data_IF_412515247665
#
_entry.id   IF_412515247665
#
_cell.length_a   1.000
_cell.length_b   1.000
_cell.length_c   1.000
_cell.angle_alpha   90.00
_cell.angle_beta   90.00
_cell.angle_gamma   90.00
#
_symmetry.space_group_name_H-M   'P 1'
#
loop_
_entity.id
_entity.type
_entity.pdbx_description
1 polymer ?
#
# COMPACT_ATOMS: atom_id res chain seq x y z
N UNK A 1 54.29 11.57 -36.38
CA UNK A 1 54.64 11.56 -35.81
C UNK A 1 53.00 11.63 -35.28
N UNK A 2 52.16 10.20 -35.10
CA UNK A 2 50.36 9.90 -34.68
C UNK A 2 50.62 10.25 -33.06
N UNK A 3 49.84 11.28 -33.18
CA UNK A 3 49.12 11.44 -31.30
C UNK A 3 48.60 10.59 -30.80
N UNK A 4 49.15 9.35 -30.15
CA UNK A 4 47.98 8.45 -29.31
C UNK A 4 47.23 9.42 -28.78
N UNK A 5 45.65 9.33 -28.73
CA UNK A 5 44.95 9.28 -28.03
C UNK A 5 45.04 9.47 -26.25
N UNK A 6 44.05 9.78 -25.89
CA UNK A 6 43.93 10.07 -24.43
C UNK A 6 42.58 10.24 -24.52
N UNK A 7 41.60 9.25 -24.63
CA UNK A 7 40.40 9.36 -24.61
C UNK A 7 40.24 9.14 -23.24
N UNK A 8 39.73 10.45 -21.74
CA UNK A 8 39.52 10.23 -20.45
C UNK A 8 38.33 8.69 -20.50
N UNK A 9 38.91 7.95 -19.64
CA UNK A 9 38.27 6.74 -19.23
C UNK A 9 36.92 7.30 -18.03
N UNK A 10 36.23 8.43 -17.86
CA UNK A 10 34.95 8.58 -17.04
C UNK A 10 34.11 7.26 -16.09
N UNK A 11 34.56 6.35 -15.57
CA UNK A 11 34.23 5.31 -15.05
C UNK A 11 34.14 5.80 -13.49
N UNK A 12 33.16 6.96 -13.18
CA UNK A 12 33.04 7.10 -11.56
C UNK A 12 31.05 7.78 -11.67
N UNK A 13 30.73 6.30 -11.00
CA UNK A 13 28.91 6.93 -11.24
C UNK A 13 28.38 5.80 -10.48
N UNK A 14 29.08 4.88 -9.73
CA UNK A 14 28.64 3.68 -8.97
C UNK A 14 27.37 4.37 -7.71
N UNK A 15 26.45 3.86 -7.67
CA UNK A 15 25.40 4.33 -6.73
C UNK A 15 24.89 5.47 -6.68
N UNK A 16 24.42 6.41 -7.85
CA UNK A 16 23.18 6.67 -8.02
C UNK A 16 21.81 6.01 -7.99
N UNK A 17 20.73 6.39 -7.39
CA UNK A 17 19.78 5.15 -7.57
C UNK A 17 18.95 5.62 -8.98
N UNK A 18 19.73 4.03 -9.86
CA UNK A 18 18.97 4.02 -11.15
C UNK A 18 17.47 4.77 -11.63
N UNK A 19 17.31 6.04 -12.17
CA UNK A 19 16.20 6.69 -12.62
C UNK A 19 15.24 5.68 -12.82
N UNK A 20 13.91 5.70 -13.35
CA UNK A 20 12.85 4.54 -13.79
C UNK A 20 13.16 4.24 -15.10
N UNK A 21 13.55 5.76 -16.08
CA UNK A 21 13.64 5.60 -17.49
C UNK A 21 14.57 5.42 -17.85
N UNK A 22 16.05 5.04 -17.06
CA UNK A 22 17.61 4.57 -16.99
C UNK A 22 17.14 3.03 -16.86
N UNK A 23 16.52 2.86 -16.11
CA UNK A 23 16.36 1.16 -15.64
C UNK A 23 15.67 0.46 -17.10
N UNK A 24 14.86 1.16 -17.04
CA UNK A 24 13.50 0.92 -18.73
C UNK A 24 14.36 0.84 -19.91
N UNK A 25 15.05 2.14 -20.04
CA UNK A 25 16.14 1.81 -21.62
C UNK A 25 17.02 0.40 -21.25
N UNK A 26 17.78 -0.05 -20.02
CA UNK A 26 18.62 -0.80 -19.78
C UNK A 26 18.12 -2.19 -20.27
N UNK A 27 16.71 -2.90 -19.66
CA UNK A 27 15.22 -4.22 -19.75
C UNK A 27 15.43 -4.05 -21.01
N UNK A 28 14.92 -2.77 -21.79
CA UNK A 28 15.11 -2.84 -23.09
C UNK A 28 16.02 -3.14 -24.11
N UNK A 29 17.19 -2.60 -23.91
CA UNK A 29 18.68 -3.09 -24.59
C UNK A 29 18.85 -4.64 -24.07
N UNK A 30 19.06 -5.23 -22.57
CA UNK A 30 18.78 -6.73 -22.63
C UNK A 30 17.74 -7.38 -23.32
N UNK A 31 16.69 -7.08 -23.66
CA UNK A 31 15.79 -7.85 -24.44
C UNK A 31 15.59 -7.77 -25.68
N UNK A 32 16.42 -6.85 -26.52
CA UNK A 32 16.94 -6.50 -27.83
C UNK A 32 17.96 -7.87 -28.01
N UNK A 33 18.99 -8.09 -27.09
CA UNK A 33 20.46 -8.01 -27.05
C UNK A 33 19.77 -10.06 -26.78
N UNK A 34 18.82 -10.55 -25.88
CA UNK A 34 18.52 -11.59 -25.46
C UNK A 34 17.56 -12.51 -26.74
N UNK A 35 16.87 -11.36 -27.88
CA UNK A 35 16.20 -11.65 -29.14
C UNK A 35 17.20 -12.03 -30.06
N UNK A 36 18.15 -11.45 -29.96
CA UNK A 36 19.08 -11.13 -30.98
C UNK A 36 20.20 -12.23 -31.03
N UNK A 37 19.75 -13.26 -30.11
CA UNK A 37 20.35 -14.51 -29.76
C UNK A 37 21.86 -14.24 -29.97
N UNK A 38 22.43 -13.73 -29.94
CA UNK A 38 24.16 -13.03 -29.76
C UNK A 38 24.67 -13.12 -28.35
N UNK A 39 25.21 -14.00 -28.07
CA UNK A 39 26.05 -14.50 -26.94
C UNK A 39 26.05 -16.17 -26.65
N UNK A 40 26.66 -16.50 -25.65
CA UNK A 40 26.62 -17.81 -24.91
C UNK A 40 25.45 -18.02 -23.84
N UNK A 41 24.98 -19.60 -23.93
CA UNK A 41 24.18 -19.33 -22.47
C UNK A 41 24.59 -18.89 -21.53
N UNK A 42 25.34 -18.94 -20.62
CA UNK A 42 25.66 -17.96 -20.10
C UNK A 42 25.64 -16.24 -19.93
N UNK A 43 25.69 -15.81 -20.87
CA UNK A 43 25.71 -14.08 -20.83
C UNK A 43 24.47 -14.17 -21.30
N UNK A 44 23.63 -14.74 -22.26
CA UNK A 44 21.82 -14.85 -21.68
C UNK A 44 21.44 -14.72 -20.57
N UNK A 45 21.76 -15.75 -19.90
CA UNK A 45 21.60 -16.23 -18.16
C UNK A 45 21.87 -14.33 -17.16
N UNK A 46 23.13 -14.23 -17.59
CA UNK A 46 23.72 -13.28 -16.78
C UNK A 46 22.60 -11.66 -17.24
N UNK A 47 22.16 -11.62 -18.52
CA UNK A 47 21.35 -10.81 -18.71
C UNK A 47 20.14 -10.97 -18.68
N UNK A 48 19.27 -11.69 -18.50
CA UNK A 48 18.10 -12.04 -17.85
C UNK A 48 18.25 -11.95 -16.43
N UNK A 49 19.16 -12.37 -15.81
CA UNK A 49 19.40 -11.97 -14.09
C UNK A 49 19.30 -10.31 -14.04
N UNK A 50 20.04 -9.52 -14.68
CA UNK A 50 19.99 -8.09 -14.70
C UNK A 50 18.63 -7.61 -14.99
N UNK A 51 18.11 -7.85 -16.14
CA UNK A 51 16.71 -8.02 -16.39
C UNK A 51 15.57 -7.60 -15.10
N UNK A 52 15.69 -8.80 -14.52
CA UNK A 52 14.59 -9.31 -13.71
C UNK A 52 15.17 -7.95 -12.58
N UNK A 53 16.37 -8.19 -12.34
CA UNK A 53 17.00 -7.05 -11.10
C UNK A 53 16.09 -5.75 -11.10
N UNK A 54 16.22 -4.90 -12.43
CA UNK A 54 15.84 -3.68 -12.51
C UNK A 54 14.09 -4.15 -12.95
N UNK A 55 13.27 -4.78 -13.43
CA UNK A 55 12.18 -4.84 -13.47
C UNK A 55 11.41 -4.59 -12.01
N UNK A 56 12.15 -5.61 -11.10
CA UNK A 56 11.92 -5.58 -9.27
C UNK A 56 12.47 -4.03 -8.71
N UNK A 57 13.18 -3.35 -9.17
CA UNK A 57 13.50 -1.44 -8.67
C UNK A 57 12.29 -1.15 -9.43
N UNK A 58 12.03 -1.41 -10.97
CA UNK A 58 10.92 -0.06 -11.52
C UNK A 58 9.50 -0.63 -10.86
N UNK A 59 9.30 -1.96 -10.48
CA UNK A 59 7.82 -1.73 -9.21
C UNK A 59 7.96 -1.21 -7.80
N UNK A 60 9.22 -1.11 -7.27
CA UNK A 60 9.54 -0.42 -6.67
C UNK A 60 9.59 0.92 -6.62
N UNK A 61 9.85 1.81 -7.65
CA UNK A 61 9.79 2.92 -7.63
C UNK A 61 8.25 3.42 -8.17
N UNK A 62 7.60 2.89 -8.72
CA UNK A 62 5.83 2.96 -9.19
C UNK A 62 4.98 3.41 -7.80
N UNK A 63 5.15 1.67 -7.09
CA UNK A 63 4.79 1.64 -5.89
C UNK A 63 4.91 3.06 -4.83
N UNK A 64 6.08 2.94 -4.83
CA UNK A 64 6.53 4.54 -4.03
C UNK A 64 5.86 6.02 -4.40
N UNK A 65 5.39 6.07 -5.95
CA UNK A 65 4.91 7.37 -6.59
C UNK A 65 3.49 7.08 -6.09
N UNK A 66 2.62 6.08 -6.57
CA UNK A 66 1.42 5.28 -5.98
C UNK A 66 0.89 5.75 -4.89
N UNK A 67 1.81 5.66 -3.77
CA UNK A 67 1.54 5.52 -2.21
C UNK A 67 1.93 7.01 -2.12
N UNK A 68 2.63 8.05 -3.03
CA UNK A 68 2.73 9.18 -2.39
C UNK A 68 1.55 10.34 -2.94
N UNK A 69 0.66 9.67 -4.54
CA UNK A 69 -0.15 10.15 -5.13
C UNK A 69 -1.39 10.42 -3.88
N UNK A 70 -1.76 8.80 -3.31
CA UNK A 70 -2.72 8.58 -2.75
C UNK A 70 -2.73 9.01 -1.14
N UNK A 71 -1.59 9.60 -0.40
CA UNK A 71 -1.51 10.75 0.53
C UNK A 71 -1.47 11.90 0.32
N UNK A 72 -1.35 12.27 -1.00
CA UNK A 72 -1.68 13.63 -1.54
C UNK A 72 -2.97 13.89 -1.75
N UNK A 73 -3.28 12.81 -2.86
CA UNK A 73 -5.33 12.83 -2.88
C UNK A 73 -6.00 12.24 -1.91
N UNK A 74 -5.90 11.82 -0.80
CA UNK A 74 -6.47 11.76 0.26
C UNK A 74 -7.50 10.17 -0.19
N UNK A 75 -6.82 9.58 -0.60
CA UNK A 75 -7.81 8.31 -1.22
C UNK A 75 -6.22 7.06 -0.95
N UNK A 76 -7.31 6.00 -0.75
CA UNK A 76 -6.68 4.67 -0.25
C UNK A 76 -6.23 3.63 -1.99
N UNK A 77 -5.56 2.63 -1.57
CA UNK A 77 -5.09 1.82 -2.72
C UNK A 77 -6.74 1.32 -3.42
N UNK A 78 -8.18 0.99 -2.83
CA UNK A 78 -9.16 0.97 -3.46
C UNK A 78 -9.82 2.27 -4.22
N UNK A 79 -8.92 3.49 -4.46
CA UNK A 79 -9.29 4.78 -4.78
C UNK A 79 -10.62 5.16 -4.12
N UNK A 80 -11.07 4.86 -2.81
CA UNK A 80 -11.73 5.25 -1.86
C UNK A 80 -11.15 6.57 -1.02
N UNK A 81 -11.97 7.64 -0.80
CA UNK A 81 -11.27 8.77 -0.18
C UNK A 81 -10.33 8.48 1.50
N UNK A 82 -9.94 8.68 2.03
CA UNK A 82 -9.53 8.80 3.39
C UNK A 82 -10.17 10.06 3.86
N UNK A 83 -11.33 9.23 4.84
CA UNK A 83 -12.50 10.44 5.67
C UNK A 83 -11.76 10.16 6.91
N UNK A 84 -11.46 10.85 7.70
CA UNK A 84 -11.66 11.11 9.24
C UNK A 84 -13.02 11.14 9.61
N UNK A 85 -13.21 10.74 10.39
CA UNK A 85 -14.97 10.98 11.45
C UNK A 85 -14.58 12.73 12.25
N UNK A 86 -15.10 13.79 11.27
CA UNK A 86 -15.01 15.04 11.97
C UNK A 86 -15.72 15.04 13.00
N UNK A 87 -15.07 15.04 13.93
CA UNK A 87 -16.03 15.44 15.40
C UNK A 87 -16.11 16.47 15.33
N UNK A 88 -17.65 17.41 15.52
CA UNK A 88 -17.77 18.23 15.16
C UNK A 88 -17.89 19.13 16.67
N UNK A 89 -17.67 18.42 18.03
CA UNK A 89 -17.74 19.19 19.13
C UNK A 89 -16.80 20.43 19.36
N UNK A 90 -15.40 20.19 18.62
CA UNK A 90 -14.61 21.53 18.53
C UNK A 90 -14.71 22.39 17.85
N UNK A 91 -15.60 22.29 16.95
CA UNK A 91 -15.54 23.82 15.76
C UNK A 91 -16.56 24.83 16.87
N UNK A 92 -17.22 24.39 17.65
CA UNK A 92 -18.21 25.42 18.47
C UNK A 92 -17.48 25.99 19.90
N UNK A 93 -16.43 25.61 20.46
CA UNK A 93 -16.02 25.67 21.83
C UNK A 93 -14.68 26.66 21.49
N UNK A 94 -14.98 27.80 20.75
CA UNK A 94 -13.69 28.75 20.30
C UNK A 94 -14.44 30.23 20.39
N UNK A 95 -15.56 30.31 20.81
CA UNK A 95 -15.64 31.89 20.91
C UNK A 95 -17.12 32.01 21.88
N UNK A 96 -16.35 32.73 23.14
CA UNK A 96 -17.69 33.14 24.12
C UNK A 96 -18.68 33.46 23.56
N UNK A 97 -20.12 33.66 23.46
CA UNK A 97 -21.07 34.27 23.50
C UNK A 97 -21.92 33.39 24.55
N UNK A 98 -21.15 34.57 25.68
CA UNK A 98 -22.35 34.41 27.04
C UNK A 98 -24.02 34.60 26.37
N UNK A 99 -25.13 33.40 26.71
CA UNK A 99 -26.92 33.53 26.54
C UNK A 99 -27.03 32.56 27.70
N UNK A 100 -27.36 32.54 28.52
CA UNK A 100 -27.50 31.81 29.89
C UNK A 100 -29.07 30.88 29.46
N UNK A 101 -29.18 29.89 29.95
CA UNK A 101 -29.93 29.06 29.72
C UNK A 101 -30.81 28.88 31.55
N UNK A 102 -32.05 30.01 31.57
CA UNK A 102 -32.92 30.03 32.45
C UNK A 102 -34.04 30.11 32.18
N UNK A 103 -34.72 28.64 32.91
CA UNK A 103 -36.02 28.32 33.00
C UNK A 103 -36.43 26.63 32.50
N UNK A 104 -36.35 25.94 33.56
CA UNK A 104 -37.39 25.42 34.63
C UNK A 104 -38.51 24.79 34.48
N UNK A 105 -38.78 23.88 34.72
CA UNK A 105 -40.21 22.93 35.10
C UNK A 105 -41.13 22.32 34.13
N UNK A 106 -41.61 21.06 34.02
CA UNK A 106 -42.06 20.33 35.19
C UNK A 106 -42.76 18.87 34.39
N UNK A 107 -42.59 17.67 34.99
CA UNK A 107 -43.48 16.82 35.65
C UNK A 107 -44.12 16.21 34.27
N UNK A 108 -44.09 14.17 34.14
CA UNK A 108 -44.46 13.13 34.91
C UNK A 108 -44.17 12.25 34.18
N UNK A 109 -43.41 10.88 35.08
CA UNK A 109 -43.81 10.66 35.76
C UNK A 109 -44.87 8.66 35.36
N UNK A 110 -44.22 7.63 36.01
CA UNK A 110 -44.79 6.16 36.30
C UNK A 110 -43.51 5.21 35.57
N UNK A 111 -43.05 4.51 36.08
CA UNK A 111 -43.32 3.54 36.79
C UNK A 111 -43.65 1.91 35.93
N UNK A 112 -42.14 1.13 36.02
CA UNK A 112 -42.64 0.10 36.57
C UNK A 112 -41.64 -1.18 36.15
N UNK A 113 -40.85 -2.39 37.04
CA UNK A 113 -40.72 -3.50 37.33
C UNK A 113 -39.25 -3.81 36.09
N UNK A 114 -37.98 -4.04 36.70
CA UNK A 114 -37.40 -5.21 36.09
C UNK A 114 -37.92 -6.97 35.96
N UNK A 115 -38.08 -7.17 35.15
CA UNK A 115 -38.25 -8.80 34.31
C UNK A 115 -37.11 -9.44 34.42
N UNK A 116 -36.67 -10.30 35.01
CA UNK A 116 -36.00 -11.14 35.31
C UNK A 116 -36.43 -12.60 34.21
N UNK A 117 -35.90 -12.89 33.64
CA UNK A 117 -35.96 -13.76 32.92
C UNK A 117 -34.55 -14.75 31.84
N UNK A 118 -34.45 -15.37 33.46
CA UNK A 118 -33.81 -17.42 32.97
C UNK A 118 -32.88 -17.21 31.42
N UNK A 119 -31.49 -17.41 32.35
CA UNK A 119 -30.44 -18.47 32.34
C UNK A 119 -31.30 -19.91 32.02
N UNK A 120 -31.27 -20.07 30.28
CA UNK A 120 -31.42 -21.75 30.09
C UNK A 120 -31.11 -21.90 28.17
N UNK A 121 -29.98 -22.98 28.20
CA UNK A 121 -29.04 -23.46 28.81
C UNK A 121 -28.27 -24.62 27.28
N UNK A 122 -27.22 -24.75 27.60
CA UNK A 122 -26.33 -25.41 26.45
C UNK A 122 -26.62 -26.94 25.77
N UNK A 123 -26.95 -26.51 24.43
CA UNK A 123 -27.38 -27.94 23.56
C UNK A 123 -25.82 -28.18 22.61
N UNK A 124 -24.89 -29.03 23.31
CA UNK A 124 -24.04 -29.64 22.37
C UNK A 124 -24.72 -30.75 21.49
N UNK A 125 -24.83 -30.75 20.52
CA UNK A 125 -24.64 -32.55 19.43
C UNK A 125 -23.59 -32.78 18.62
N UNK A 126 -23.09 -33.68 19.13
CA UNK A 126 -21.86 -34.42 18.95
C UNK A 126 -22.67 -35.10 17.09
N UNK A 127 -21.56 -35.58 16.46
CA UNK A 127 -21.61 -36.78 15.51
C UNK A 127 -22.05 -36.69 14.00
N UNK A 128 -20.87 -36.54 13.19
CA UNK A 128 -21.16 -37.36 11.74
C UNK A 128 -19.86 -37.02 10.94
N UNK A 129 -18.89 -38.35 11.27
CA UNK A 129 -18.24 -39.13 10.40
C UNK A 129 -17.22 -38.42 8.86
N UNK A 130 -16.38 -39.08 8.73
CA UNK A 130 -15.59 -39.89 8.72
C UNK A 130 -15.09 -39.58 7.15
N UNK A 131 -13.62 -39.43 6.83
CA UNK A 131 -12.66 -40.13 6.05
C UNK A 131 -13.20 -39.59 4.38
N UNK A 132 -12.58 -39.02 3.74
CA UNK A 132 -12.03 -39.02 2.24
C UNK A 132 -10.33 -39.01 2.65
N UNK A 133 -9.16 -39.72 2.82
CA UNK A 133 -8.00 -39.47 2.05
C UNK A 133 -8.03 -40.65 1.21
N UNK A 134 -7.97 -39.80 0.05
CA UNK A 134 -7.65 -41.16 -1.72
C UNK A 134 -6.17 -40.43 -1.82
N UNK A 135 -5.45 -41.47 -2.67
CA UNK A 135 -4.13 -41.66 -2.64
C UNK A 135 -3.85 -40.84 -4.06
#
# INVERSE_FOLDING_TARGET
>A
MNEQQKQPNEAQGEDEPVDFERALGRIEAIVRTLEEGRGGLDESLSLYEEGVKLLRRCHGLLRKAEQRIEMLAGIDDAGEAITEPFDARETFSSSSVSTSPTSSSSSSSLAAAPDDETISGPATRRRGRRRNDLP
#
